data_IF_834850678626
#
_entry.id   IF_834850678626
#
_cell.length_a   1.000
_cell.length_b   1.000
_cell.length_c   1.000
_cell.angle_alpha   90.00
_cell.angle_beta   90.00
_cell.angle_gamma   90.00
#
_symmetry.space_group_name_H-M   'P 1'
#
loop_
_entity.id
_entity.type
_entity.pdbx_description
1 polymer ?
#
# COMPACT_ATOMS: atom_id res chain seq x y z
N UNK A 1 9.37 -8.27 13.99
CA UNK A 1 7.93 -7.75 13.57
C UNK A 1 7.87 -8.74 12.30
N UNK A 2 6.82 -9.57 11.48
CA UNK A 2 6.68 -10.20 10.82
C UNK A 2 5.40 -10.04 10.09
N UNK A 3 5.00 -9.51 8.45
CA UNK A 3 3.87 -10.05 7.71
C UNK A 3 3.45 -10.80 7.24
N UNK A 4 2.32 -11.26 7.46
CA UNK A 4 2.20 -12.62 6.70
C UNK A 4 1.32 -12.44 5.41
N UNK A 5 1.67 -12.90 4.74
CA UNK A 5 1.74 -12.56 2.96
C UNK A 5 0.06 -13.79 3.06
N UNK A 6 -0.04 -13.46 1.59
CA UNK A 6 -1.62 -14.21 1.18
C UNK A 6 -1.02 -15.88 1.13
N UNK A 7 -0.51 -16.05 0.77
CA UNK A 7 0.02 -17.28 1.17
C UNK A 7 -0.14 -18.09 2.05
N UNK A 8 0.35 -17.50 3.28
CA UNK A 8 0.54 -17.88 4.50
C UNK A 8 1.87 -17.35 5.05
N UNK A 9 2.74 -17.24 4.70
CA UNK A 9 4.08 -16.93 4.59
C UNK A 9 4.72 -15.94 5.49
N UNK A 10 5.58 -15.84 6.55
CA UNK A 10 6.01 -14.93 6.92
C UNK A 10 7.09 -14.29 6.93
N UNK A 11 6.81 -13.22 6.48
CA UNK A 11 8.11 -11.94 6.14
C UNK A 11 8.68 -11.20 7.08
N UNK A 12 10.12 -11.03 7.07
CA UNK A 12 10.72 -9.54 7.72
C UNK A 12 9.90 -8.38 7.20
N UNK A 13 9.75 -7.49 8.24
CA UNK A 13 8.77 -6.19 7.71
C UNK A 13 10.10 -5.88 6.76
N UNK A 14 10.01 -5.14 5.79
CA UNK A 14 10.91 -4.43 4.98
C UNK A 14 10.71 -3.04 4.48
N UNK A 15 11.00 -1.72 4.68
CA UNK A 15 10.56 -0.87 4.64
C UNK A 15 10.97 -0.36 3.14
N UNK A 16 11.92 -0.40 2.23
CA UNK A 16 12.13 -0.34 1.21
C UNK A 16 10.82 -1.52 0.09
N UNK A 17 10.37 -2.16 0.70
CA UNK A 17 9.10 -3.37 -0.06
C UNK A 17 8.24 -2.46 0.07
N UNK A 18 7.75 -1.83 1.43
CA UNK A 18 6.53 -1.19 1.08
C UNK A 18 7.16 0.16 -0.11
N UNK A 19 8.03 1.06 0.43
CA UNK A 19 7.95 2.21 -0.22
C UNK A 19 8.15 1.82 -1.87
N UNK A 20 9.02 0.67 -2.12
CA UNK A 20 8.48 0.16 -3.90
C UNK A 20 7.54 -0.06 -4.50
N UNK A 21 6.36 -1.47 -3.67
CA UNK A 21 5.22 -1.18 -3.55
C UNK A 21 4.46 -0.12 -3.90
N UNK A 22 4.64 1.07 -2.96
CA UNK A 22 3.91 2.11 -3.28
C UNK A 22 4.20 3.34 -5.02
N UNK A 23 5.37 3.23 -4.47
CA UNK A 23 6.34 3.83 -6.01
C UNK A 23 5.82 3.69 -7.35
N UNK A 24 5.57 1.70 -7.12
CA UNK A 24 5.39 1.35 -8.22
C UNK A 24 4.11 1.53 -8.94
N UNK A 25 3.03 2.13 -8.18
CA UNK A 25 1.62 2.79 -8.33
C UNK A 25 1.58 4.38 -8.46
N UNK A 26 2.52 4.95 -8.53
CA UNK A 26 2.96 6.19 -8.85
C UNK A 26 2.95 6.86 -10.09
N UNK A 27 2.98 5.72 -10.83
CA UNK A 27 2.90 6.05 -12.29
C UNK A 27 2.31 7.60 -12.68
N UNK A 28 2.72 8.28 -13.69
CA UNK A 28 2.11 9.47 -14.46
C UNK A 28 1.48 10.67 -13.15
N UNK A 29 1.81 10.33 -11.82
CA UNK A 29 1.25 10.93 -10.97
C UNK A 29 1.91 12.23 -10.46
N UNK A 30 1.78 13.44 -10.19
CA UNK A 30 2.52 14.47 -9.64
C UNK A 30 3.97 13.85 -8.92
N UNK A 31 4.79 14.92 -9.54
CA UNK A 31 5.90 14.99 -8.61
C UNK A 31 5.84 15.11 -7.45
N UNK A 32 4.73 15.58 -6.48
CA UNK A 32 4.78 15.77 -4.95
C UNK A 32 3.81 15.06 -4.26
N UNK A 33 3.67 13.63 -5.32
CA UNK A 33 3.08 12.91 -4.80
C UNK A 33 4.68 11.78 -4.12
N UNK A 34 4.88 11.79 -2.71
CA UNK A 34 5.85 11.12 -2.28
C UNK A 34 5.41 9.45 -1.80
N UNK A 35 6.02 8.38 -2.43
CA UNK A 35 5.64 7.22 -2.00
C UNK A 35 6.51 7.09 -0.30
N UNK A 36 7.53 7.42 -0.36
CA UNK A 36 8.46 7.68 1.14
C UNK A 36 7.43 7.95 2.23
N UNK A 37 6.91 9.20 1.84
CA UNK A 37 5.76 9.84 3.18
C UNK A 37 4.77 8.78 3.29
N UNK A 38 4.35 8.03 2.39
CA UNK A 38 2.93 7.21 2.77
C UNK A 38 3.91 5.72 3.19
N UNK A 39 4.88 5.57 3.01
CA UNK A 39 5.34 4.71 3.59
C UNK A 39 6.03 4.20 4.86
N UNK A 40 6.58 5.77 5.14
CA UNK A 40 6.79 6.13 6.55
C UNK A 40 5.74 6.07 7.83
N UNK A 41 4.37 6.54 7.24
CA UNK A 41 3.47 6.69 7.94
C UNK A 41 2.73 5.39 8.05
N UNK A 42 2.67 4.47 7.06
CA UNK A 42 1.96 3.07 7.20
C UNK A 42 3.18 2.20 8.34
N UNK A 43 4.22 2.16 8.40
CA UNK A 43 5.76 1.60 9.48
C UNK A 43 5.25 2.09 10.34
N UNK A 44 4.81 3.10 11.03
CA UNK A 44 4.14 3.70 12.20
C UNK A 44 3.00 2.66 12.78
N UNK A 45 1.82 2.70 11.78
CA UNK A 45 0.56 1.65 11.64
C UNK A 45 0.95 0.33 12.14
N UNK A 46 1.80 -0.02 11.55
CA UNK A 46 2.40 -1.73 11.36
C UNK A 46 2.41 -2.26 13.01
N UNK A 47 2.22 -3.76 13.13
CA UNK A 47 1.93 -4.66 14.46
C UNK A 47 2.35 -6.10 14.00
N UNK A 48 2.95 -6.79 14.74
CA UNK A 48 3.68 -7.68 14.26
C UNK A 48 2.52 -9.09 14.46
N UNK A 49 2.38 -9.71 12.86
CA UNK A 49 1.76 -10.56 12.18
C UNK A 49 0.56 -9.93 11.52
N UNK A 50 0.48 -8.70 11.04
CA UNK A 50 -0.19 -7.50 10.12
C UNK A 50 -0.48 -8.52 8.90
N UNK A 51 -1.12 -9.22 8.07
CA UNK A 51 -1.01 -9.74 6.56
C UNK A 51 -0.62 -8.56 6.03
N UNK A 52 -0.45 -9.12 4.59
CA UNK A 52 -0.52 -8.20 3.56
C UNK A 52 -1.56 -7.79 2.76
N UNK A 53 -2.76 -8.11 3.08
CA UNK A 53 -4.19 -7.28 2.79
C UNK A 53 -4.28 -5.73 3.89
N UNK A 54 -4.26 -6.22 4.83
CA UNK A 54 -4.46 -5.08 5.98
C UNK A 54 -3.39 -3.92 5.50
N UNK A 55 -2.15 -4.32 5.79
CA UNK A 55 -0.84 -3.32 5.05
C UNK A 55 -1.08 -2.43 3.73
N UNK A 56 -1.90 -2.96 2.70
CA UNK A 56 -2.30 -2.73 1.74
C UNK A 56 -3.47 -1.37 1.92
N UNK A 57 -4.35 -2.06 2.84
CA UNK A 57 -5.67 -1.18 3.40
C UNK A 57 -5.41 0.15 4.36
N UNK A 58 -4.40 -0.13 5.10
CA UNK A 58 -3.65 0.99 5.77
C UNK A 58 -3.02 1.61 4.73
N UNK A 59 -2.66 1.19 4.29
CA UNK A 59 -1.42 2.37 2.72
C UNK A 59 -2.39 3.17 2.08
N UNK A 60 -3.61 2.49 1.60
CA UNK A 60 -4.65 3.26 0.97
C UNK A 60 -5.25 4.62 2.07
N UNK A 61 -5.60 3.89 3.11
CA UNK A 61 -6.28 5.02 4.03
C UNK A 61 -5.17 6.10 4.43
N UNK A 62 -3.51 5.68 4.37
CA UNK A 62 -2.96 6.92 4.89
C UNK A 62 -2.87 7.54 3.30
N UNK A 63 -2.95 6.69 2.57
CA UNK A 63 -2.60 7.58 1.40
C UNK A 63 -3.76 8.70 1.01
N UNK A 64 -5.36 8.63 1.09
CA UNK A 64 -6.37 8.99 1.03
C UNK A 64 -6.19 10.36 2.20
N UNK A 65 -5.33 10.42 3.50
CA UNK A 65 -5.35 11.39 4.18
C UNK A 65 -4.28 12.92 3.57
N UNK A 66 -3.37 12.13 2.92
CA UNK A 66 -2.70 12.90 2.11
C UNK A 66 -3.18 13.92 0.99
N UNK A 67 -4.62 13.40 0.79
CA UNK A 67 -5.28 14.73 -0.07
C UNK A 67 -5.29 15.73 -0.08
N UNK A 68 -5.00 16.50 1.23
CA UNK A 68 -5.13 17.70 1.45
C UNK A 68 -3.66 18.43 0.94
N UNK A 69 -2.94 17.41 0.91
CA UNK A 69 -1.57 17.71 0.14
C UNK A 69 -1.35 17.92 -1.12
N UNK A 70 -2.03 16.98 -1.79
CA UNK A 70 -2.07 17.03 -3.33
C UNK A 70 -3.51 15.99 -3.64
N UNK A 71 -4.03 16.08 -4.47
CA UNK A 71 -5.43 15.76 -5.37
C UNK A 71 -5.11 14.19 -5.89
N UNK A 72 -3.64 14.37 -6.24
CA UNK A 72 -3.08 12.66 -6.80
C UNK A 72 -3.00 11.46 -6.13
N UNK A 73 -2.77 12.10 -4.60
CA UNK A 73 -2.86 11.19 -3.73
C UNK A 73 -3.83 10.15 -3.41
N UNK A 74 -5.28 10.73 -3.77
CA UNK A 74 -6.71 10.37 -3.90
C UNK A 74 -6.61 9.20 -4.91
N UNK A 75 -5.84 9.51 -6.13
CA UNK A 75 -5.61 8.57 -7.47
C UNK A 75 -4.61 7.38 -6.80
N UNK A 76 -3.62 7.76 -5.81
CA UNK A 76 -2.76 6.46 -5.67
C UNK A 76 -3.71 6.14 -4.29
N UNK A 77 -3.86 6.10 -3.68
CA UNK A 77 -4.66 5.49 -2.54
C UNK A 77 -5.72 4.46 -3.37
N UNK A 78 -7.00 5.07 -4.37
CA UNK A 78 -7.35 4.32 -5.51
C UNK A 78 -6.55 3.07 -6.12
N UNK A 79 -5.50 3.29 -6.71
CA UNK A 79 -4.71 2.53 -6.90
C UNK A 79 -4.67 1.03 -6.52
N UNK A 80 -4.06 1.71 -4.96
CA UNK A 80 -3.49 0.70 -3.83
C UNK A 80 -4.60 -0.12 -3.45
N UNK A 81 -5.59 0.34 -3.18
CA UNK A 81 -7.33 -0.23 -3.09
C UNK A 81 -7.26 -1.02 -4.48
N UNK A 82 -7.37 -0.49 -5.40
CA UNK A 82 -7.78 -1.67 -6.84
C UNK A 82 -6.76 -2.78 -6.87
N UNK A 83 -5.41 -2.68 -6.91
CA UNK A 83 -3.94 -3.67 -6.64
C UNK A 83 -4.62 -4.63 -5.48
N UNK A 84 -5.05 -4.20 -4.25
CA UNK A 84 -5.04 -5.07 -3.30
C UNK A 84 -6.36 -5.93 -3.63
N UNK A 85 -7.42 -6.17 -3.54
CA UNK A 85 -8.35 -6.24 -4.74
C UNK A 85 -8.54 -7.27 -5.86
N UNK A 86 -7.13 -7.12 -6.81
CA UNK A 86 -7.32 -7.55 -7.76
C UNK A 86 -5.92 -8.66 -7.47
N UNK A 87 -5.43 -8.77 -5.81
CA UNK A 87 -4.84 -9.78 -5.64
C UNK A 87 -5.58 -10.95 -4.69
N UNK A 88 -6.59 -9.81 -4.38
CA UNK A 88 -8.12 -11.31 -3.52
C UNK A 88 -9.16 -11.47 -4.43
N UNK A 89 -9.03 -11.59 -5.47
CA UNK A 89 -9.86 -11.75 -6.59
C UNK A 89 -9.45 -12.69 -7.59
N UNK A 90 -10.18 -13.57 -8.29
CA UNK A 90 -9.67 -14.79 -9.04
C UNK A 90 -9.53 -13.58 -10.40
N UNK A 91 -8.60 -14.12 -11.15
CA UNK A 91 -8.05 -13.02 -12.42
C UNK A 91 -9.35 -13.58 -13.59
N UNK A 92 -9.55 -14.72 -13.62
CA UNK A 92 -11.20 -15.00 -14.94
C UNK A 92 -12.61 -14.90 -13.96
N UNK A 93 -13.34 -14.35 -14.90
CA UNK A 93 -14.57 -14.62 -14.38
C UNK A 93 -15.55 -15.61 -14.59
N UNK A 94 -15.16 -16.45 -15.41
CA UNK A 94 -15.50 -18.00 -15.42
C UNK A 94 -14.71 -19.04 -14.72
#
# INVERSE_FOLDING_TARGET
>A
MFVVKRDGRKEPIMFDKITARVRKLCYGLNGLVDPVKVAMRVIEGLYDGVTTSELDNLAAEIAATLTTTHPDYAKLAARISVSNLHKNTKKSFS
#
